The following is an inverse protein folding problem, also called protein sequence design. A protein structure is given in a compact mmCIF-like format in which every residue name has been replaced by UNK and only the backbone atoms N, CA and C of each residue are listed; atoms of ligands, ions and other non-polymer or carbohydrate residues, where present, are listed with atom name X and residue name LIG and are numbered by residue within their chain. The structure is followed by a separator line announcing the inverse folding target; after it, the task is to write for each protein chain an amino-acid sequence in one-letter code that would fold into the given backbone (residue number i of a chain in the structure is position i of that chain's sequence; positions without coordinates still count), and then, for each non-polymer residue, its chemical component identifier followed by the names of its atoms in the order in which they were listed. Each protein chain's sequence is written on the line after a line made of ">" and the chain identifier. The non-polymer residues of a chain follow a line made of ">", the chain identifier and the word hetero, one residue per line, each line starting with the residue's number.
data_IF_995235805275
#
_entry.id   IF_995235805275
#
_cell.length_a   1.000
_cell.length_b   1.000
_cell.length_c   1.000
_cell.angle_alpha   90.00
_cell.angle_beta   90.00
_cell.angle_gamma   90.00
#
_symmetry.space_group_name_H-M   'P 1'
#
loop_
_entity.id
_entity.type
_entity.pdbx_description
1 polymer ?
#
# COMPACT_ATOMS: atom_id res chain seq x y z
N UNK A 1 -8.63 27.32 28.52
CA UNK A 1 -9.18 26.98 27.20
C UNK A 1 -8.80 26.16 26.58
N UNK A 2 -8.66 24.86 26.46
CA UNK A 2 -7.93 23.64 26.08
C UNK A 2 -8.27 23.47 24.46
N UNK A 3 -7.61 23.52 23.44
CA UNK A 3 -7.81 23.59 21.90
C UNK A 3 -7.85 22.09 21.70
N UNK A 4 -8.91 21.11 21.47
CA UNK A 4 -9.01 19.63 21.64
C UNK A 4 -7.56 19.07 20.12
N UNK A 5 -6.96 18.47 20.46
CA UNK A 5 -6.20 18.11 19.22
C UNK A 5 -6.39 17.40 18.30
N UNK A 6 -6.12 18.44 16.68
CA UNK A 6 -7.06 18.14 16.20
C UNK A 6 -6.34 17.47 14.92
N UNK A 7 -6.52 16.24 14.74
CA UNK A 7 -6.18 15.07 13.61
C UNK A 7 -4.94 15.46 12.87
N UNK A 8 -3.97 14.89 13.15
CA UNK A 8 -3.24 15.53 12.03
C UNK A 8 -3.54 14.96 10.73
N UNK A 9 -4.37 13.58 10.40
CA UNK A 9 -4.48 13.39 9.22
C UNK A 9 -5.58 14.26 8.64
N UNK A 10 -6.38 15.12 9.31
CA UNK A 10 -7.13 15.68 8.30
C UNK A 10 -6.82 16.96 7.19
N UNK A 11 -5.80 17.50 8.02
CA UNK A 11 -4.87 18.43 7.67
C UNK A 11 -4.26 17.92 6.10
N UNK A 12 -3.91 16.70 6.01
CA UNK A 12 -3.19 16.39 5.10
C UNK A 12 -4.11 16.01 3.92
N UNK A 13 -5.79 16.17 3.37
CA UNK A 13 -6.44 15.60 2.67
C UNK A 13 -6.89 17.20 2.03
N UNK A 14 -6.55 17.99 1.93
CA UNK A 14 -7.07 19.45 1.39
C UNK A 14 -5.59 20.14 0.87
N UNK A 15 -4.81 19.88 0.76
CA UNK A 15 -3.36 20.82 0.20
C UNK A 15 -2.95 20.32 -1.56
N UNK A 16 -3.18 21.05 -1.97
CA UNK A 16 -2.85 21.42 -3.24
C UNK A 16 -1.09 21.23 -3.73
N UNK A 17 -1.52 19.97 -4.09
CA UNK A 17 -0.10 19.30 -4.56
C UNK A 17 0.79 20.79 -5.31
N UNK A 18 1.22 21.44 -5.31
CA UNK A 18 2.09 22.06 -5.57
C UNK A 18 3.67 22.13 -4.90
N UNK A 19 4.41 21.50 -6.08
CA UNK A 19 5.85 21.33 -5.50
C UNK A 19 6.55 22.56 -6.06
N UNK A 20 7.10 22.79 -4.89
CA UNK A 20 8.34 24.05 -5.12
C UNK A 20 9.08 23.61 -5.87
N UNK A 21 9.58 24.68 -5.96
CA UNK A 21 11.38 24.11 -7.15
C UNK A 21 12.70 24.00 -6.98
N UNK A 22 12.23 23.65 -5.21
CA UNK A 22 13.31 22.83 -5.26
C UNK A 22 13.19 21.41 -4.28
N UNK A 23 11.55 20.79 -4.81
CA UNK A 23 11.11 19.99 -4.19
C UNK A 23 10.42 18.52 -5.30
N UNK A 24 10.88 17.45 -4.94
CA UNK A 24 10.71 16.43 -6.22
C UNK A 24 10.04 15.07 -5.59
N UNK A 25 9.89 14.42 -5.99
CA UNK A 25 8.98 13.09 -5.85
C UNK A 25 10.11 12.19 -6.04
N UNK A 26 10.35 11.44 -4.47
CA UNK A 26 11.14 10.19 -4.60
C UNK A 26 10.19 8.89 -4.12
N UNK A 27 10.76 7.72 -4.10
CA UNK A 27 9.95 6.56 -3.97
C UNK A 27 11.53 6.22 -3.32
N UNK A 28 10.74 5.13 -1.65
CA UNK A 28 11.99 5.00 -1.02
C UNK A 28 11.68 3.57 -1.59
N UNK A 29 13.37 3.21 -1.63
CA UNK A 29 14.00 2.07 -2.07
C UNK A 29 14.15 1.22 -0.78
N UNK A 30 14.61 1.64 0.39
CA UNK A 30 15.04 0.84 1.88
C UNK A 30 15.16 1.71 2.60
N UNK A 31 15.18 1.08 3.85
CA UNK A 31 15.01 1.79 5.54
C UNK A 31 16.60 1.48 6.06
N UNK A 32 17.17 2.38 5.86
CA UNK A 32 18.41 2.01 6.65
C UNK A 32 18.60 2.36 8.10
N UNK A 33 18.09 2.69 8.92
CA UNK A 33 17.56 3.14 10.37
C UNK A 33 18.31 4.34 10.55
N UNK A 34 18.52 5.16 11.48
CA UNK A 34 18.83 6.05 11.80
C UNK A 34 18.92 7.45 11.32
N UNK A 35 17.23 7.31 10.93
CA UNK A 35 16.75 8.26 10.44
C UNK A 35 16.93 8.66 9.08
N UNK A 36 17.63 7.68 8.55
CA UNK A 36 18.18 8.05 6.91
C UNK A 36 16.90 6.76 6.03
N UNK A 37 16.75 7.16 5.19
CA UNK A 37 16.01 6.28 4.14
C UNK A 37 16.54 6.11 2.62
N UNK A 38 16.74 4.93 1.80
CA UNK A 38 17.56 4.87 0.48
C UNK A 38 15.94 5.70 -0.59
N UNK A 39 16.09 6.42 -1.00
CA UNK A 39 15.25 6.99 -2.02
C UNK A 39 15.86 7.26 -3.21
N UNK A 40 14.74 6.73 -4.45
CA UNK A 40 14.99 6.96 -5.98
C UNK A 40 14.53 8.30 -6.18
N UNK A 41 15.40 9.38 -6.92
CA UNK A 41 14.77 10.50 -7.00
C UNK A 41 13.88 10.15 -8.53
N UNK A 42 13.71 11.01 -8.87
CA UNK A 42 13.09 11.42 -10.58
C UNK A 42 13.46 11.21 -11.52
N UNK A 43 15.38 11.48 -11.34
CA UNK A 43 16.15 10.60 -12.09
C UNK A 43 16.02 9.67 -12.60
N UNK A 44 16.49 8.23 -11.30
CA UNK A 44 16.31 7.27 -11.31
C UNK A 44 17.84 7.00 -10.22
N UNK A 45 18.62 7.79 -9.88
CA UNK A 45 19.77 7.61 -8.78
C UNK A 45 19.32 7.49 -7.81
N UNK A 46 19.91 6.35 -6.76
CA UNK A 46 19.64 6.11 -5.15
C UNK A 46 20.26 6.91 -4.77
N UNK A 47 19.46 7.92 -3.76
CA UNK A 47 20.67 8.73 -2.75
C UNK A 47 19.83 8.40 -1.07
N UNK A 48 20.38 8.73 -0.36
CA UNK A 48 20.21 9.03 1.32
C UNK A 48 19.44 9.99 1.36
N UNK A 49 18.14 10.09 2.25
CA UNK A 49 17.44 11.37 2.40
C UNK A 49 17.29 10.90 4.24
N UNK A 50 17.26 12.21 4.89
CA UNK A 50 17.29 12.10 6.13
C UNK A 50 15.55 12.19 6.19
N UNK A 51 15.06 11.55 7.17
CA UNK A 51 13.35 11.15 7.66
C UNK A 51 13.51 12.17 8.98
N UNK A 52 12.47 13.37 8.87
CA UNK A 52 12.41 13.94 10.17
C UNK A 52 11.61 13.64 11.36
N UNK A 53 12.51 13.59 12.52
CA UNK A 53 11.74 13.07 13.75
C UNK A 53 9.96 13.15 14.24
N UNK A 54 9.78 13.99 13.67
CA UNK A 54 8.02 15.03 13.54
C UNK A 54 7.32 13.73 12.57
N UNK A 55 7.83 13.03 11.44
CA UNK A 55 7.11 11.96 11.17
C UNK A 55 7.17 10.56 11.76
N UNK A 56 7.58 10.50 12.87
CA UNK A 56 8.09 9.01 13.40
C UNK A 56 6.83 8.79 13.97
N UNK A 57 6.20 8.82 14.76
CA UNK A 57 4.81 8.84 15.19
C UNK A 57 3.61 8.77 14.76
N UNK A 58 3.96 9.52 13.28
CA UNK A 58 1.94 9.89 12.87
C UNK A 58 1.88 9.32 11.38
N UNK A 59 2.97 8.63 11.22
CA UNK A 59 3.57 8.71 9.52
C UNK A 59 4.20 6.75 9.30
N UNK A 60 4.35 5.89 8.80
CA UNK A 60 4.36 5.03 8.26
C UNK A 60 4.89 4.75 6.97
N UNK A 61 6.44 4.53 6.82
CA UNK A 61 6.95 4.59 5.80
C UNK A 61 7.57 2.92 5.95
N UNK A 62 7.27 2.60 4.39
CA UNK A 62 7.82 1.50 4.02
C UNK A 62 8.22 1.20 2.65
N UNK A 63 9.22 -0.03 2.16
CA UNK A 63 10.03 -0.01 0.61
C UNK A 63 8.41 0.07 -0.40
N UNK A 64 8.94 1.03 -1.42
CA UNK A 64 8.33 1.44 -2.32
C UNK A 64 6.73 2.32 -2.47
N UNK A 65 6.97 3.06 -0.86
CA UNK A 65 5.86 4.23 -0.63
C UNK A 65 7.10 5.82 -1.22
N UNK A 66 5.77 6.37 -1.74
CA UNK A 66 6.23 7.78 -2.08
C UNK A 66 6.40 9.11 -1.10
N UNK A 67 7.12 9.85 -1.51
CA UNK A 67 7.70 10.91 -0.44
C UNK A 67 8.02 12.15 -1.21
N UNK A 68 7.72 13.18 -0.33
CA UNK A 68 8.20 14.53 -1.32
C UNK A 68 9.58 14.69 -0.39
N UNK A 69 10.87 15.11 -1.35
CA UNK A 69 11.92 15.43 -1.15
C UNK A 69 12.41 16.84 -1.38
N UNK A 70 12.99 17.44 -0.57
CA UNK A 70 13.68 18.66 -0.87
C UNK A 70 15.10 18.71 -0.59
N UNK A 71 15.54 19.32 -2.05
CA UNK A 71 16.96 19.17 -2.01
C UNK A 71 17.41 20.58 -1.61
N UNK A 72 17.07 21.50 -1.15
CA UNK A 72 17.75 22.70 -0.62
C UNK A 72 18.88 22.15 0.24
N UNK A 73 18.87 21.22 0.94
CA UNK A 73 19.91 20.66 1.70
C UNK A 73 21.59 20.34 0.79
N UNK A 74 20.78 19.56 -0.65
CA UNK A 74 22.19 18.97 -1.09
C UNK A 74 23.14 19.78 -1.36
N UNK A 75 23.41 20.97 -2.04
CA UNK A 75 24.36 21.73 -2.21
C UNK A 75 25.63 21.85 -1.17
N UNK A 76 24.63 22.02 0.21
CA UNK A 76 25.08 22.24 1.57
C UNK A 76 26.13 20.92 1.84
N UNK A 77 25.30 19.62 1.86
CA UNK A 77 25.89 18.58 1.89
C UNK A 77 26.97 17.90 1.26
N UNK A 78 26.69 18.70 0.25
CA UNK A 78 28.01 18.20 -1.55
C UNK A 78 29.49 19.15 -0.75
N UNK A 79 29.46 19.83 -0.22
CA UNK A 79 30.69 21.26 0.16
C UNK A 79 31.00 20.19 1.34
N UNK A 80 29.83 19.59 2.24
CA UNK A 80 30.44 19.23 3.89
C UNK A 80 30.79 18.08 3.36
N UNK A 81 30.71 17.47 2.18
CA UNK A 81 31.28 15.82 2.48
C UNK A 81 30.40 14.71 3.17
N UNK A 82 29.00 15.35 3.04
CA UNK A 82 28.21 14.26 3.82
C UNK A 82 27.32 13.37 2.84
N UNK A 83 26.89 12.16 3.42
CA UNK A 83 26.32 10.76 2.10
C UNK A 83 24.60 11.41 2.02
N UNK A 84 24.44 12.19 2.80
CA UNK A 84 22.98 12.71 3.18
C UNK A 84 22.69 14.01 1.83
N UNK A 85 21.51 13.77 0.84
CA UNK A 85 21.47 14.77 -0.08
C UNK A 85 20.79 15.21 0.08
N UNK A 86 18.96 14.57 1.43
CA UNK A 86 17.98 15.69 0.53
C UNK A 86 17.15 15.02 2.08
N UNK A 87 16.37 15.92 2.26
CA UNK A 87 15.26 16.15 3.51
C UNK A 87 14.29 15.46 3.00
N UNK A 88 13.50 14.60 3.77
CA UNK A 88 11.93 14.23 3.49
C UNK A 88 11.18 15.40 4.40
N UNK A 89 10.03 16.06 3.23
CA UNK A 89 9.76 16.98 3.30
C UNK A 89 8.16 16.38 3.64
N UNK A 90 7.11 15.84 2.85
CA UNK A 90 6.10 14.74 3.58
C UNK A 90 6.08 13.66 2.87
N UNK A 91 5.00 12.60 3.42
CA UNK A 91 4.85 11.10 2.94
C UNK A 91 3.70 11.52 1.88
N UNK A 92 3.63 10.74 0.69
CA UNK A 92 2.13 10.42 0.20
C UNK A 92 1.93 9.57 0.16
N UNK A 93 0.23 9.35 0.81
CA UNK A 93 -0.67 8.50 0.44
C UNK A 93 -1.38 7.89 -0.47
N UNK A 94 -1.60 6.80 -0.45
CA UNK A 94 -1.84 6.07 -1.99
C UNK A 94 -2.91 6.75 -2.66
N UNK A 95 -3.76 7.13 -1.85
CA UNK A 95 -5.02 8.61 -2.53
C UNK A 95 -4.11 9.79 -3.12
N UNK A 96 -3.08 10.15 -2.55
CA UNK A 96 -2.41 11.52 -2.89
C UNK A 96 -1.81 10.78 -4.45
N UNK A 97 -0.87 9.60 -4.27
CA UNK A 97 -0.48 9.04 -5.47
C UNK A 97 -1.30 8.83 -7.05
N UNK A 98 -2.02 8.21 -6.60
CA UNK A 98 -3.31 8.58 -7.36
C UNK A 98 -3.09 9.69 -8.58
N UNK A 99 -3.80 10.76 -7.33
CA UNK A 99 -4.00 11.97 -7.94
C UNK A 99 -2.78 12.54 -8.85
N UNK A 100 -1.70 12.39 -8.14
CA UNK A 100 -0.30 12.99 -8.88
C UNK A 100 -0.33 12.38 -10.01
N UNK A 101 -0.51 10.73 -10.14
CA UNK A 101 0.05 9.88 -11.17
C UNK A 101 -0.94 10.47 -12.41
N UNK A 102 -1.79 11.41 -12.27
CA UNK A 102 -3.08 11.70 -13.17
C UNK A 102 -2.16 12.94 -13.49
N UNK A 103 -1.75 13.81 -12.74
CA UNK A 103 -0.70 15.14 -13.45
C UNK A 103 0.36 15.41 -14.12
N UNK A 104 0.82 16.20 -14.77
CA UNK A 104 2.18 16.25 -15.65
C UNK A 104 3.29 15.98 -14.76
N UNK A 105 3.05 16.45 -13.19
CA UNK A 105 3.78 16.36 -12.02
C UNK A 105 4.66 14.54 -11.85
N UNK A 106 4.21 13.70 -12.48
CA UNK A 106 4.78 12.48 -12.02
C UNK A 106 5.82 12.40 -12.91
N UNK A 107 6.73 12.28 -12.08
CA UNK A 107 7.77 11.30 -12.82
C UNK A 107 7.72 10.31 -13.65
N UNK A 108 8.16 10.28 -14.93
CA UNK A 108 8.24 9.11 -15.85
C UNK A 108 8.70 7.53 -15.19
N UNK A 109 10.00 8.10 -14.81
CA UNK A 109 10.48 6.93 -14.17
C UNK A 109 9.41 5.25 -13.43
N UNK A 110 8.63 6.39 -12.76
CA UNK A 110 7.71 6.09 -11.72
C UNK A 110 6.20 5.44 -12.33
N UNK A 111 6.07 5.71 -13.40
CA UNK A 111 4.81 5.23 -14.31
C UNK A 111 4.95 3.59 -14.64
N UNK A 112 5.71 2.98 -14.26
CA UNK A 112 6.05 1.79 -14.64
C UNK A 112 6.02 0.74 -13.07
N UNK A 113 6.40 1.53 -12.49
CA UNK A 113 6.41 1.02 -11.29
C UNK A 113 4.92 0.53 -10.65
N UNK A 114 4.40 -0.30 -10.68
CA UNK A 114 3.22 -1.04 -9.88
C UNK A 114 3.32 -0.56 -8.22
N UNK A 115 2.69 0.69 -7.68
CA UNK A 115 2.33 0.54 -6.36
C UNK A 115 2.20 -0.33 -5.63
N UNK A 116 3.06 -0.85 -4.48
CA UNK A 116 2.25 -2.13 -3.83
C UNK A 116 1.73 -1.36 -2.76
N UNK A 117 0.49 -1.73 -2.41
CA UNK A 117 -0.49 -1.80 -1.68
C UNK A 117 0.01 -2.04 -0.34
N UNK A 118 -0.19 -1.29 0.37
CA UNK A 118 0.59 -1.43 2.24
C UNK A 118 -0.13 -2.62 2.78
N UNK A 119 -1.10 -3.11 1.74
CA UNK A 119 -1.74 -4.30 2.68
C UNK A 119 -0.84 -5.63 1.72
N UNK A 120 -0.75 -5.50 0.86
CA UNK A 120 -0.68 -7.04 0.00
C UNK A 120 1.41 -7.13 0.08
N UNK A 121 1.73 -7.54 1.47
CA UNK A 121 2.77 -8.53 2.19
C UNK A 121 2.57 -9.81 2.63
N UNK A 122 1.02 -10.29 2.31
CA UNK A 122 0.73 -11.83 2.66
C UNK A 122 0.47 -12.59 2.00
N UNK A 123 0.95 -12.36 0.30
CA UNK A 123 1.08 -13.30 -0.50
C UNK A 123 2.38 -13.76 -0.66
N UNK A 124 2.04 -15.39 -0.25
CA UNK A 124 3.36 -16.18 -0.64
C UNK A 124 3.43 -16.18 -2.38
N UNK A 125 4.39 -16.45 -2.69
CA UNK A 125 4.68 -16.47 -4.06
C UNK A 125 3.97 -18.11 -4.78
N UNK A 126 2.71 -17.66 -5.72
CA UNK A 126 2.09 -18.58 -6.57
C UNK A 126 3.11 -19.06 -7.80
N UNK A 127 3.23 -20.00 -8.16
CA UNK A 127 4.21 -19.94 -9.50
C UNK A 127 3.00 -19.67 -10.68
N UNK A 128 3.35 -19.51 -11.72
CA UNK A 128 2.78 -18.94 -12.60
C UNK A 128 2.22 -20.07 -13.51
N UNK A 129 0.87 -20.48 -13.55
CA UNK A 129 -0.08 -21.55 -15.09
C UNK A 129 -0.54 -20.48 -15.89
N UNK A 130 0.02 -20.85 -17.26
CA UNK A 130 -0.44 -20.20 -18.28
C UNK A 130 -1.88 -20.62 -18.60
N UNK A 131 -2.69 -20.37 -18.99
CA UNK A 131 -3.55 -19.96 -20.47
C UNK A 131 -4.96 -19.46 -20.85
N UNK A 132 -5.24 -18.40 -21.26
CA UNK A 132 -5.83 -18.00 -22.46
C UNK A 132 -7.85 -18.52 -21.80
N UNK A 133 -7.98 -17.57 -22.11
CA UNK A 133 -10.03 -17.66 -22.83
C UNK A 133 -10.45 -16.59 -22.07
N UNK A 134 -11.24 -15.56 -23.53
CA UNK A 134 -11.69 -14.42 -23.19
C UNK A 134 -13.39 -14.54 -23.21
N UNK A 135 -13.77 -13.36 -22.89
CA UNK A 135 -15.27 -12.85 -23.29
C UNK A 135 -15.97 -12.79 -22.06
N UNK A 136 -17.34 -12.73 -21.96
CA UNK A 136 -18.08 -11.31 -22.42
C UNK A 136 -19.00 -11.18 -20.60
N UNK A 137 -19.44 -9.96 -20.71
CA UNK A 137 -20.20 -9.28 -20.09
C UNK A 137 -21.75 -9.61 -19.57
N UNK A 138 -22.04 -10.16 -18.43
CA UNK A 138 -23.51 -10.03 -18.15
C UNK A 138 -23.93 -10.05 -16.29
N UNK A 139 -24.23 -8.97 -16.02
CA UNK A 139 -24.82 -8.63 -14.74
C UNK A 139 -25.99 -9.76 -14.59
N UNK A 140 -25.92 -10.76 -13.94
CA UNK A 140 -26.93 -11.37 -12.87
C UNK A 140 -26.50 -12.56 -11.85
N UNK A 141 -26.73 -11.76 -10.66
CA UNK A 141 -26.15 -11.97 -9.16
C UNK A 141 -26.18 -13.83 -9.43
N UNK A 142 -24.88 -13.66 -9.34
CA UNK A 142 -24.41 -15.18 -8.74
C UNK A 142 -23.27 -15.26 -8.24
N UNK A 143 -22.84 -16.36 -6.84
CA UNK A 143 -21.96 -16.38 -6.25
C UNK A 143 -20.34 -17.35 -6.49
N UNK A 144 -19.87 -16.59 -7.67
CA UNK A 144 -18.73 -17.13 -7.99
C UNK A 144 -17.59 -16.47 -7.46
N UNK A 145 -17.86 -16.84 -5.58
CA UNK A 145 -16.43 -16.96 -4.95
C UNK A 145 -16.20 -18.98 -4.81
N UNK A 146 -15.23 -19.48 -5.11
CA UNK A 146 -14.84 -20.67 -5.13
C UNK A 146 -15.51 -20.95 -3.59
N UNK A 147 -15.61 -22.19 -3.31
CA UNK A 147 -16.05 -22.58 -2.03
C UNK A 147 -14.89 -22.46 -1.00
N UNK A 148 -14.32 -22.00 0.12
CA UNK A 148 -13.77 -21.75 0.39
C UNK A 148 -13.13 -23.53 0.84
N UNK A 149 -11.94 -23.91 0.97
CA UNK A 149 -11.43 -25.07 1.09
C UNK A 149 -11.53 -25.42 2.55
N UNK A 150 -12.33 -26.39 2.80
CA UNK A 150 -12.57 -26.21 4.52
C UNK A 150 -10.79 -26.76 5.04
N UNK A 151 -10.78 -26.13 6.35
CA UNK A 151 -9.59 -26.24 7.17
C UNK A 151 -9.49 -27.65 7.90
N UNK A 152 -8.80 -28.33 7.39
CA UNK A 152 -8.55 -29.49 7.70
C UNK A 152 -8.09 -29.92 9.00
N UNK A 153 -7.07 -28.84 9.38
CA UNK A 153 -6.37 -28.91 10.66
C UNK A 153 -7.18 -29.18 11.74
N UNK A 154 -8.53 -29.26 11.51
CA UNK A 154 -9.69 -28.70 12.73
C UNK A 154 -9.79 -30.96 13.03
N UNK A 155 -8.88 -31.33 13.82
CA UNK A 155 -9.17 -32.48 14.41
C UNK A 155 -11.04 -32.41 14.77
N UNK A 156 -11.50 -33.08 13.71
CA UNK A 156 -13.17 -33.84 14.27
C UNK A 156 -13.16 -35.20 15.36
N UNK A 157 -13.81 -34.32 15.97
CA UNK A 157 -13.73 -35.33 17.59
C UNK A 157 -15.05 -36.27 16.43
N UNK A 158 -14.90 -37.43 16.66
CA UNK A 158 -16.02 -38.51 16.20
C UNK A 158 -16.88 -38.51 16.82
N UNK A 159 -18.37 -38.29 16.00
CA UNK A 159 -19.39 -38.60 16.92
C UNK A 159 -20.25 -37.26 16.23
N UNK A 160 -20.61 -36.85 15.81
CA UNK A 160 -21.85 -36.02 15.58
C UNK A 160 -23.00 -36.74 14.50
N UNK A 161 -23.81 -38.03 14.26
CA UNK A 161 -24.83 -38.55 13.60
C UNK A 161 -25.58 -37.19 13.81
N UNK A 162 -25.98 -36.92 12.11
CA UNK A 162 -27.11 -36.53 11.27
C UNK A 162 -27.85 -37.06 11.82
N UNK A 163 -28.81 -37.36 12.81
CA UNK A 163 -30.00 -38.13 12.51
C UNK A 163 -30.65 -36.93 11.45
N UNK A 164 -30.92 -38.38 10.21
CA UNK A 164 -31.61 -37.67 9.05
C UNK A 164 -32.91 -38.47 9.97
N UNK A 165 -34.02 -37.41 10.06
CA UNK A 165 -35.28 -37.56 10.83
C UNK A 165 -36.21 -37.91 9.22
N UNK A 166 -36.72 -39.26 9.24
CA UNK A 166 -37.41 -39.72 8.33
C UNK A 166 -38.57 -39.41 8.77
N UNK A 167 -39.35 -38.19 7.60
CA UNK A 167 -40.74 -38.20 7.94
C UNK A 167 -41.44 -39.35 6.90
N UNK A 168 -41.85 -40.25 6.90
CA UNK A 168 -42.48 -41.50 6.50
C UNK A 168 -44.06 -41.33 6.94
N UNK A 169 -44.32 -40.08 6.34
CA UNK A 169 -45.58 -40.16 6.61
C UNK A 169 -46.94 -41.17 5.51
N UNK A 170 -47.10 -42.44 6.22
CA UNK A 170 -48.33 -43.37 5.65
C UNK A 170 -49.10 -43.50 6.67
N UNK A 171 -50.35 -42.92 6.02
CA UNK A 171 -51.51 -43.68 7.04
C UNK A 171 -52.61 -43.51 5.68
N UNK A 172 -53.14 -45.00 5.48
CA UNK A 172 -54.46 -45.47 4.83
C UNK A 172 -55.25 -46.22 5.46
N UNK A 173 -56.55 -46.09 5.61
CA UNK A 173 -57.45 -47.11 5.60
C UNK A 173 -58.01 -47.21 7.05
N UNK A 174 -59.88 -46.06 7.48
CA UNK A 174 -60.64 -46.46 7.28
C UNK A 174 -61.72 -46.07 7.45
#
# INVERSE_FOLDING_TARGET
>A
MNRGRRNLKQAASEQDFTLEECQSIAQVVSLRGSNQIEIMDAKGESSLALFPAKFRESMWIRRGSFVVIDHTGKEKAQESGSKVTSIVCKVLFFEQVRLLQKSPDWPEIFKDTKPIPADESSQIPIPPQENDGEIDSSDDDDDGMPPLEANTNRLRPFGVQCDAETDSGSDSDS
#
